data_IF_673400582909
#
_entry.id   IF_673400582909
#
_cell.length_a   1.000
_cell.length_b   1.000
_cell.length_c   1.000
_cell.angle_alpha   90.00
_cell.angle_beta   90.00
_cell.angle_gamma   90.00
#
_symmetry.space_group_name_H-M   'P 1'
#
loop_
_entity.id
_entity.type
_entity.pdbx_description
1 polymer ?
#
# COMPACT_ATOMS: atom_id res chain seq x y z
N UNK A 1 0.24 -29.21 -10.00
CA UNK A 1 0.98 -29.04 -10.04
C UNK A 1 1.40 -27.23 -10.31
N UNK A 2 0.95 -26.65 -8.91
CA UNK A 2 0.28 -25.47 -8.71
C UNK A 2 1.20 -24.74 -8.25
N UNK A 3 2.32 -23.60 -8.97
CA UNK A 3 3.62 -23.71 -9.06
C UNK A 3 3.78 -22.74 -7.47
N UNK A 4 4.62 -23.03 -6.71
CA UNK A 4 5.50 -22.03 -5.63
C UNK A 4 5.82 -20.49 -5.91
N UNK A 5 5.40 -20.10 -7.26
CA UNK A 5 5.43 -18.84 -7.49
C UNK A 5 4.21 -18.04 -7.48
N UNK A 6 3.06 -18.68 -7.22
CA UNK A 6 1.89 -17.46 -6.98
C UNK A 6 2.18 -17.47 -5.13
N UNK A 7 2.71 -18.44 -4.56
CA UNK A 7 2.28 -17.82 -2.87
C UNK A 7 3.68 -17.08 -3.10
N UNK A 8 4.98 -17.00 -3.98
CA UNK A 8 5.88 -15.77 -3.44
C UNK A 8 5.25 -14.84 -3.90
N UNK A 9 4.74 -14.30 -4.62
CA UNK A 9 4.11 -12.89 -5.08
C UNK A 9 2.76 -12.57 -4.52
N UNK A 10 2.29 -13.39 -3.60
CA UNK A 10 1.13 -13.62 -2.72
C UNK A 10 1.88 -12.51 -1.40
N UNK A 11 2.91 -13.38 -0.93
CA UNK A 11 4.05 -13.23 -0.11
C UNK A 11 4.35 -11.50 -0.46
N UNK A 12 5.30 -11.04 -1.14
CA UNK A 12 5.46 -10.35 -1.59
C UNK A 12 4.34 -9.06 -1.64
N UNK A 13 3.39 -9.43 -1.96
CA UNK A 13 2.18 -8.57 -2.44
C UNK A 13 1.46 -7.89 -0.80
N UNK A 14 1.68 -8.54 0.03
CA UNK A 14 1.62 -8.41 1.81
C UNK A 14 2.23 -8.22 2.13
N UNK A 15 3.89 -7.94 2.14
CA UNK A 15 4.92 -7.56 2.58
C UNK A 15 4.50 -6.15 1.92
N UNK A 16 4.57 -6.27 0.48
CA UNK A 16 4.45 -4.58 0.02
C UNK A 16 3.04 -3.77 0.77
N UNK A 17 1.94 -4.05 0.90
CA UNK A 17 0.73 -3.72 2.08
C UNK A 17 1.33 -3.28 3.24
N UNK A 18 2.11 -4.25 4.00
CA UNK A 18 2.19 -3.46 4.77
C UNK A 18 3.60 -2.76 5.02
N UNK A 19 4.30 -2.60 4.44
CA UNK A 19 5.33 -1.50 4.24
C UNK A 19 4.62 -0.57 3.79
N UNK A 20 3.51 0.20 3.20
CA UNK A 20 2.41 0.62 2.50
C UNK A 20 1.94 1.97 3.53
N UNK A 21 1.02 0.58 4.75
CA UNK A 21 0.59 1.21 5.77
C UNK A 21 1.35 2.08 6.42
N UNK A 22 2.79 1.40 6.74
CA UNK A 22 3.50 1.91 7.88
C UNK A 22 3.84 3.43 7.10
N UNK A 23 4.17 3.71 5.97
CA UNK A 23 4.49 4.81 5.50
C UNK A 23 3.50 5.73 5.37
N UNK A 24 2.15 5.41 4.72
CA UNK A 24 0.75 6.11 5.36
C UNK A 24 1.01 6.50 6.43
N UNK A 25 1.17 5.97 7.59
CA UNK A 25 0.58 6.51 8.70
C UNK A 25 2.10 7.64 9.44
N UNK A 26 3.36 7.32 8.67
CA UNK A 26 3.85 8.64 8.72
C UNK A 26 4.03 9.44 8.41
N UNK A 27 3.07 9.73 6.78
CA UNK A 27 2.59 10.80 5.75
C UNK A 27 1.68 11.41 6.77
N UNK A 28 0.68 10.82 7.34
CA UNK A 28 -0.33 11.38 8.20
C UNK A 28 0.23 12.24 9.23
N UNK A 29 1.22 11.44 10.05
CA UNK A 29 2.18 11.99 11.41
C UNK A 29 2.13 13.17 11.29
N UNK A 30 3.00 13.55 10.26
CA UNK A 30 4.08 14.35 9.38
C UNK A 30 3.42 15.57 9.21
N UNK A 31 1.97 15.46 8.68
CA UNK A 31 1.34 15.81 7.50
C UNK A 31 0.21 16.79 9.08
N UNK A 32 0.11 16.14 10.21
CA UNK A 32 -0.38 16.32 11.26
C UNK A 32 0.38 17.53 11.96
N UNK A 33 1.81 17.09 11.90
CA UNK A 33 2.69 18.08 12.68
C UNK A 33 2.68 19.64 12.14
N UNK A 34 2.94 19.70 10.95
CA UNK A 34 3.49 20.75 10.01
C UNK A 34 2.86 21.40 10.30
N UNK A 35 2.72 23.26 10.21
CA UNK A 35 2.42 24.33 9.93
C UNK A 35 2.28 24.81 8.30
N UNK A 36 3.55 24.08 8.06
CA UNK A 36 3.70 24.72 6.43
C UNK A 36 2.84 24.24 5.61
N UNK A 37 2.19 25.20 4.74
CA UNK A 37 1.02 25.19 3.77
C UNK A 37 1.80 24.47 2.76
N UNK A 38 3.00 24.32 2.09
CA UNK A 38 2.85 23.45 0.77
C UNK A 38 3.42 22.37 1.30
N UNK A 39 4.30 21.91 2.32
CA UNK A 39 4.41 20.82 2.58
C UNK A 39 3.37 19.90 3.24
N UNK A 40 2.08 20.91 3.54
CA UNK A 40 0.64 19.97 3.92
C UNK A 40 0.15 19.27 2.02
N UNK A 41 0.50 20.67 1.53
CA UNK A 41 -0.51 20.35 0.42
C UNK A 41 0.47 18.81 -0.33
N UNK A 42 1.97 19.33 -0.53
CA UNK A 42 2.50 18.04 -0.73
C UNK A 42 2.58 16.72 -0.04
N UNK A 43 1.99 16.67 1.16
CA UNK A 43 1.61 15.56 1.61
C UNK A 43 0.86 14.58 1.82
N UNK A 44 -0.71 15.76 0.80
CA UNK A 44 -1.69 15.71 0.87
C UNK A 44 -1.71 14.55 -0.53
N UNK A 45 -0.76 14.97 -1.69
CA UNK A 45 -1.15 14.40 -2.89
C UNK A 45 0.17 13.31 -2.59
N UNK A 46 0.91 13.24 -1.56
CA UNK A 46 1.30 12.17 -1.77
C UNK A 46 0.77 11.06 -0.70
N UNK A 47 -0.19 11.39 0.00
CA UNK A 47 -1.35 10.59 0.89
C UNK A 47 -1.98 9.80 -0.10
N UNK A 48 -2.51 10.53 -1.27
CA UNK A 48 -3.53 9.86 -2.46
C UNK A 48 -2.75 8.76 -3.22
N UNK A 49 -1.92 9.34 -3.54
CA UNK A 49 -0.99 8.33 -4.42
C UNK A 49 -0.41 6.85 -3.63
N UNK A 50 -0.54 7.07 -2.21
CA UNK A 50 -0.21 6.03 -1.35
C UNK A 50 -1.67 5.20 -1.45
N UNK A 51 -2.42 5.62 -0.91
CA UNK A 51 -3.80 5.44 -0.92
C UNK A 51 -4.41 4.71 -2.11
N UNK A 52 -4.11 5.44 -3.36
CA UNK A 52 -4.56 4.50 -4.51
C UNK A 52 -3.44 2.80 -4.89
N UNK A 53 -2.34 2.87 -4.95
CA UNK A 53 -1.75 2.47 -4.24
C UNK A 53 -2.11 0.72 -3.18
N UNK A 54 -2.45 1.53 -2.34
CA UNK A 54 -2.66 0.22 -1.18
C UNK A 54 -4.35 0.12 -1.56
N UNK A 55 -4.86 0.73 -2.00
CA UNK A 55 -6.70 -0.10 -2.85
C UNK A 55 -6.24 -0.71 -3.72
N UNK A 56 -5.05 -0.90 -4.81
CA UNK A 56 -4.42 -1.78 -5.86
C UNK A 56 -4.04 -3.42 -5.05
N UNK A 57 -3.31 -2.70 -3.92
CA UNK A 57 -3.07 -4.35 -3.42
C UNK A 57 -4.14 -5.35 -2.61
N UNK A 58 -5.12 -4.40 -2.22
CA UNK A 58 -6.19 -4.96 -1.39
C UNK A 58 -7.59 -5.30 -2.25
N UNK A 59 -7.49 -5.09 -3.50
CA UNK A 59 -8.54 -5.72 -4.63
C UNK A 59 -7.17 -6.94 -5.34
N UNK A 60 -6.19 -6.99 -5.25
CA UNK A 60 -5.58 -7.84 -5.68
C UNK A 60 -5.13 -9.21 -4.83
N UNK A 61 -4.96 -9.03 -3.52
CA UNK A 61 -4.84 -10.16 -2.57
C UNK A 61 -6.02 -10.95 -2.59
N UNK A 62 -7.13 -10.98 -2.92
CA UNK A 62 -8.33 -11.94 -2.87
C UNK A 62 -8.18 -12.76 -4.05
N UNK A 63 -7.83 -11.89 -5.61
CA UNK A 63 -8.08 -12.70 -6.64
C UNK A 63 -6.69 -13.53 -6.45
N UNK A 64 -5.25 -13.02 -6.12
CA UNK A 64 -4.35 -13.83 -6.21
C UNK A 64 -4.44 -15.23 -5.22
N UNK A 65 -5.72 -15.40 -4.19
CA UNK A 65 -5.92 -16.12 -3.71
C UNK A 65 -7.35 -17.30 -3.81
N UNK A 66 -8.10 -16.23 -4.76
CA UNK A 66 -8.89 -17.10 -5.21
C UNK A 66 -8.46 -18.19 -6.95
N UNK A 67 -7.45 -17.72 -7.75
CA UNK A 67 -7.48 -18.20 -8.64
C UNK A 67 -6.78 -19.70 -8.26
N UNK A 68 -7.91 -20.88 -9.15
CA UNK A 68 -7.30 -22.51 -8.76
C UNK A 68 -6.57 -22.48 -9.81
N UNK A 69 -5.43 -23.47 -9.16
CA UNK A 69 -4.20 -23.75 -10.39
C UNK A 69 -4.05 -25.55 -11.09
#
# INVERSE_FOLDING_TARGET
>A
MTAPIAQDVLASATLHLEVLEEFIAVVRRRMASTTDTFARDSLNDLLLSLTEQRDGYQAFLPLAAAEPV
#
